data_IF_097119866484
#
_entry.id   IF_097119866484
#
_cell.length_a   1.000
_cell.length_b   1.000
_cell.length_c   1.000
_cell.angle_alpha   90.00
_cell.angle_beta   90.00
_cell.angle_gamma   90.00
#
_symmetry.space_group_name_H-M   'P 1'
#
loop_
_entity.id
_entity.type
_entity.pdbx_description
1 polymer ?
#
# COMPACT_ATOMS: atom_id res chain seq x y z
N UNK A 1 32.38 3.82 13.47
CA UNK A 1 31.58 2.31 13.93
C UNK A 1 30.29 2.23 13.38
N UNK A 2 31.00 1.11 12.03
CA UNK A 2 29.13 0.67 10.87
C UNK A 2 29.17 -0.45 10.79
N UNK A 3 28.46 -1.12 12.37
CA UNK A 3 28.34 -2.66 12.47
C UNK A 3 26.92 -2.49 13.13
N UNK A 4 26.08 -1.89 12.89
CA UNK A 4 24.53 -2.23 13.66
C UNK A 4 23.67 -2.15 12.43
N UNK A 5 23.54 -1.71 11.48
CA UNK A 5 22.79 -1.56 10.00
C UNK A 5 22.72 -2.72 9.36
N UNK A 6 23.76 -3.60 9.53
CA UNK A 6 23.58 -5.06 8.85
C UNK A 6 22.73 -6.03 9.64
N UNK A 7 23.04 -6.43 11.10
CA UNK A 7 21.78 -6.72 12.24
C UNK A 7 20.21 -7.28 11.61
N UNK A 8 19.45 -5.75 11.44
CA UNK A 8 17.94 -5.25 11.52
C UNK A 8 17.67 -5.97 10.29
N UNK A 9 18.03 -6.26 9.50
CA UNK A 9 17.18 -7.16 8.07
C UNK A 9 17.40 -8.27 8.07
N UNK A 10 18.23 -9.09 8.98
CA UNK A 10 18.76 -10.44 9.50
C UNK A 10 17.45 -11.17 10.27
N UNK A 11 17.21 -10.18 10.98
CA UNK A 11 16.51 -10.56 12.18
C UNK A 11 14.70 -10.54 11.54
N UNK A 12 14.80 -9.99 10.73
CA UNK A 12 12.74 -9.82 10.32
C UNK A 12 12.81 -10.74 9.61
N UNK A 13 13.82 -11.38 8.48
CA UNK A 13 13.92 -12.37 7.58
C UNK A 13 13.80 -13.81 8.75
N UNK A 14 14.51 -13.63 9.15
CA UNK A 14 14.48 -14.82 10.10
C UNK A 14 13.74 -15.20 11.39
N UNK A 15 12.88 -14.20 11.43
CA UNK A 15 11.67 -14.02 12.63
C UNK A 15 10.54 -14.21 11.34
N UNK A 16 10.18 -14.17 10.45
CA UNK A 16 9.35 -13.85 9.13
C UNK A 16 9.51 -15.67 8.69
N UNK A 17 10.42 -16.47 9.00
CA UNK A 17 10.52 -18.05 8.44
C UNK A 17 10.99 -17.69 6.86
N UNK A 18 11.51 -16.40 6.08
CA UNK A 18 11.48 -16.12 4.79
C UNK A 18 13.01 -16.75 4.30
N UNK A 19 12.83 -17.19 2.99
CA UNK A 19 14.27 -17.42 1.99
C UNK A 19 14.47 -16.15 1.40
N UNK A 20 15.92 -16.12 1.38
CA UNK A 20 16.40 -14.58 0.82
C UNK A 20 15.32 -14.46 -1.02
N UNK A 21 14.95 -15.78 -1.15
CA UNK A 21 15.07 -15.80 -2.86
C UNK A 21 13.64 -14.78 -3.30
N UNK A 22 12.35 -14.94 -2.27
CA UNK A 22 11.36 -14.66 -2.33
C UNK A 22 11.19 -13.07 -2.41
N UNK A 23 12.53 -12.25 -2.29
CA UNK A 23 12.90 -10.96 -2.04
C UNK A 23 13.12 -10.23 -3.88
N UNK A 24 13.33 -11.13 -4.73
CA UNK A 24 13.87 -10.44 -5.12
C UNK A 24 12.86 -10.47 -6.63
N UNK A 25 11.96 -11.50 -6.94
CA UNK A 25 10.93 -11.39 -7.38
C UNK A 25 9.68 -10.42 -6.67
N UNK A 26 9.62 -10.19 -5.73
CA UNK A 26 8.56 -9.25 -4.58
C UNK A 26 8.54 -7.47 -5.46
N UNK A 27 8.79 -7.05 -4.45
CA UNK A 27 8.96 -5.35 -4.23
C UNK A 27 10.15 -4.58 -4.91
N UNK A 28 10.96 -5.72 -5.61
CA UNK A 28 12.38 -5.12 -5.73
C UNK A 28 12.09 -4.88 -7.08
N UNK A 29 10.94 -4.87 -8.18
CA UNK A 29 10.95 -4.36 -9.39
C UNK A 29 10.32 -3.13 -9.22
N UNK A 30 10.19 -2.36 -8.17
CA UNK A 30 9.75 -0.98 -7.99
C UNK A 30 10.99 -0.14 -7.74
N UNK A 31 12.72 -0.77 -7.75
CA UNK A 31 13.18 0.26 -7.29
C UNK A 31 13.40 1.19 -8.55
N UNK A 32 13.03 1.00 -9.70
CA UNK A 32 13.71 1.78 -10.70
C UNK A 32 12.59 3.31 -10.62
N UNK A 33 11.47 3.07 -9.90
CA UNK A 33 10.55 3.98 -9.32
C UNK A 33 10.50 4.37 -8.63
N UNK A 34 11.68 4.57 -7.34
CA UNK A 34 12.28 4.67 -6.03
C UNK A 34 11.82 3.71 -4.91
N UNK A 35 11.41 3.17 -5.38
CA UNK A 35 11.48 1.95 -3.75
C UNK A 35 12.68 1.84 -3.05
N UNK A 36 13.03 2.18 -2.03
CA UNK A 36 14.27 2.02 -1.20
C UNK A 36 14.13 0.99 -0.72
N UNK A 37 15.43 -0.11 -0.22
CA UNK A 37 15.67 -1.55 0.16
C UNK A 37 14.47 -1.53 1.07
N UNK A 38 14.41 -1.07 2.12
CA UNK A 38 14.04 -0.18 3.67
C UNK A 38 12.70 -0.58 2.84
N UNK A 39 12.19 -0.12 1.97
CA UNK A 39 10.76 0.17 1.73
C UNK A 39 9.85 -0.97 1.13
N UNK A 40 10.63 -2.09 0.64
CA UNK A 40 10.45 -2.61 -0.49
C UNK A 40 10.50 -4.23 0.54
N UNK A 41 11.62 -4.40 1.23
CA UNK A 41 11.41 -5.24 2.47
C UNK A 41 9.80 -4.78 3.62
N UNK A 42 9.41 -3.52 4.15
CA UNK A 42 8.60 -3.15 4.78
C UNK A 42 7.37 -3.59 3.91
N UNK A 43 7.24 -3.22 2.84
CA UNK A 43 6.17 -4.05 1.64
C UNK A 43 5.69 -5.57 1.68
N UNK A 44 6.99 -6.28 1.60
CA UNK A 44 7.33 -7.63 1.34
C UNK A 44 6.84 -8.52 2.76
N UNK A 45 7.13 -7.78 3.86
CA UNK A 45 6.83 -8.09 5.24
C UNK A 45 4.90 -7.62 5.45
N UNK A 46 4.79 -6.73 4.81
CA UNK A 46 3.39 -6.55 5.27
C UNK A 46 2.32 -7.46 4.21
N UNK A 47 2.88 -8.09 2.92
CA UNK A 47 2.37 -8.79 2.56
C UNK A 47 2.56 -10.25 2.55
N UNK A 48 3.25 -10.75 3.50
CA UNK A 48 3.24 -11.87 3.61
C UNK A 48 2.52 -12.30 5.38
N UNK A 49 2.62 -11.29 5.98
CA UNK A 49 1.52 -11.39 7.16
C UNK A 49 -0.12 -10.82 6.66
N UNK A 50 0.26 -10.05 5.47
CA UNK A 50 -1.37 -10.33 5.01
C UNK A 50 -2.10 -11.62 4.45
N UNK A 51 -1.29 -12.58 3.87
CA UNK A 51 -1.74 -13.68 3.59
C UNK A 51 -1.69 -14.73 4.45
N UNK A 52 -1.00 -14.86 5.46
CA UNK A 52 -0.54 -15.69 6.54
C UNK A 52 -1.95 -15.47 7.24
N UNK A 53 -2.44 -13.98 7.67
CA UNK A 53 -3.94 -14.02 7.73
C UNK A 53 -5.04 -13.82 7.56
N UNK A 54 -5.48 -13.81 6.24
CA UNK A 54 -6.31 -14.31 4.90
C UNK A 54 -6.50 -15.90 5.13
N UNK A 55 -5.13 -16.90 4.62
CA UNK A 55 -5.01 -18.30 5.01
C UNK A 55 -5.51 -18.40 6.50
N UNK A 56 -5.20 -18.26 7.18
CA UNK A 56 -5.98 -18.31 8.96
C UNK A 56 -7.26 -18.04 8.90
N UNK A 57 -8.26 -16.95 8.35
CA UNK A 57 -9.47 -16.68 8.30
C UNK A 57 -10.05 -17.73 7.77
N UNK A 58 -9.36 -17.78 6.39
CA UNK A 58 -10.00 -19.19 5.68
C UNK A 58 -10.39 -20.92 5.88
N UNK A 59 -9.45 -20.63 7.21
CA UNK A 59 -9.19 -22.41 7.73
C UNK A 59 -8.20 -23.14 6.81
N UNK A 60 -7.58 -22.07 5.57
CA UNK A 60 -6.53 -23.00 5.34
C UNK A 60 -5.01 -23.18 6.11
N UNK A 61 -4.88 -22.88 7.10
CA UNK A 61 -3.70 -23.52 7.77
C UNK A 61 -4.04 -24.01 9.22
N UNK A 62 -3.64 -24.80 9.51
CA UNK A 62 -3.47 -25.52 10.94
C UNK A 62 -3.38 -24.68 11.57
N UNK A 63 -3.95 -24.22 13.05
CA UNK A 63 -4.20 -23.43 14.26
C UNK A 63 -2.35 -22.49 14.40
N UNK A 64 -2.10 -21.31 13.63
CA UNK A 64 -0.74 -20.85 13.57
C UNK A 64 -1.11 -20.26 15.31
N UNK A 65 0.28 -20.40 16.32
CA UNK A 65 0.26 -19.73 17.39
C UNK A 65 -0.19 -17.89 17.29
N UNK A 66 -1.07 -17.76 17.76
CA UNK A 66 -1.72 -16.36 18.08
C UNK A 66 -0.72 -15.28 18.60
N UNK A 67 0.15 -16.00 19.06
CA UNK A 67 1.11 -14.64 19.84
C UNK A 67 2.61 -14.33 18.65
N UNK A 68 2.62 -15.44 17.54
CA UNK A 68 3.29 -15.19 16.57
C UNK A 68 2.57 -14.49 15.76
N UNK A 69 1.32 -14.36 15.57
CA UNK A 69 0.35 -13.39 14.47
C UNK A 69 0.78 -12.14 14.86
N UNK A 70 0.43 -11.80 16.42
CA UNK A 70 0.51 -10.61 16.82
C UNK A 70 1.74 -10.20 16.71
N UNK A 71 2.77 -10.65 17.21
CA UNK A 71 3.80 -10.29 16.69
C UNK A 71 4.62 -9.75 15.81
N UNK A 72 4.07 -10.56 14.59
CA UNK A 72 4.28 -10.12 13.36
C UNK A 72 3.47 -8.94 12.92
N UNK A 73 1.99 -8.73 13.51
CA UNK A 73 1.14 -7.60 13.20
C UNK A 73 2.21 -6.61 13.71
N UNK A 74 2.56 -6.97 14.88
CA UNK A 74 3.49 -5.20 15.41
C UNK A 74 4.95 -4.83 15.23
N UNK A 75 5.85 -6.25 13.87
CA UNK A 75 6.75 -6.04 13.81
C UNK A 75 6.65 -5.49 12.12
N UNK A 76 5.74 -5.73 11.40
CA UNK A 76 4.92 -4.87 10.29
C UNK A 76 4.94 -3.70 10.24
N UNK A 77 3.82 -3.09 11.38
CA UNK A 77 3.15 -1.96 11.51
C UNK A 77 4.78 -1.29 11.79
N UNK A 78 5.62 -1.51 13.01
CA UNK A 78 6.50 -0.54 13.27
C UNK A 78 7.34 -0.51 11.94
N UNK A 79 8.01 -1.73 11.12
CA UNK A 79 8.60 -1.09 10.29
C UNK A 79 8.24 -0.15 8.89
N UNK A 80 6.70 -0.33 8.82
CA UNK A 80 6.07 0.71 8.07
C UNK A 80 5.98 2.45 8.82
N UNK A 81 6.27 2.14 9.77
CA UNK A 81 5.90 3.48 10.85
C UNK A 81 7.62 4.16 10.95
N UNK A 82 8.61 3.08 10.69
CA UNK A 82 10.03 3.61 10.58
C UNK A 82 10.60 4.39 9.26
N UNK A 83 9.84 3.88 8.13
CA UNK A 83 9.90 4.26 6.68
C UNK A 83 10.59 5.60 6.86
N UNK A 84 11.27 6.52 6.81
CA UNK A 84 11.90 7.70 6.65
C UNK A 84 11.02 8.49 5.58
N UNK A 85 10.75 9.78 5.78
CA UNK A 85 10.13 11.09 4.91
C UNK A 85 10.63 11.06 3.69
N UNK A 86 10.46 11.70 2.51
CA UNK A 86 11.35 12.09 1.54
C UNK A 86 12.18 12.63 1.62
N UNK A 87 11.81 14.04 2.71
CA UNK A 87 12.19 15.14 2.82
C UNK A 87 14.11 14.78 3.81
N UNK A 88 13.67 13.22 4.77
CA UNK A 88 15.07 12.65 5.04
C UNK A 88 16.01 12.10 4.06
N UNK A 89 15.42 11.92 2.90
CA UNK A 89 16.11 11.52 1.88
C UNK A 89 16.64 12.06 0.55
N UNK A 90 17.15 13.27 0.22
CA UNK A 90 17.65 14.41 -0.55
C UNK A 90 17.96 13.98 -1.75
N UNK A 91 18.86 12.65 -1.87
CA UNK A 91 19.34 11.79 -2.87
C UNK A 91 18.74 10.57 -3.57
N UNK A 92 17.10 11.12 -3.09
CA UNK A 92 16.54 9.92 -3.75
C UNK A 92 15.64 10.80 -5.18
N UNK A 93 15.98 9.81 -6.57
CA UNK A 93 15.68 10.38 -7.54
C UNK A 93 13.99 10.64 -8.14
N UNK A 94 13.36 9.80 -7.08
CA UNK A 94 11.89 9.51 -7.37
C UNK A 94 10.84 10.12 -6.16
N UNK A 95 11.01 11.19 -5.51
CA UNK A 95 10.85 11.49 -4.06
C UNK A 95 9.22 11.32 -4.01
N UNK A 96 8.34 12.22 -5.17
CA UNK A 96 7.71 11.48 -5.34
C UNK A 96 6.68 10.44 -5.14
N UNK A 97 7.10 9.56 -6.34
CA UNK A 97 6.76 8.17 -5.87
C UNK A 97 6.66 7.59 -4.31
N UNK A 98 8.09 7.91 -3.87
CA UNK A 98 8.65 7.26 -2.77
C UNK A 98 7.77 7.43 -1.86
N UNK A 99 6.97 8.87 -1.12
CA UNK A 99 6.55 9.78 -0.63
C UNK A 99 4.72 8.80 -0.53
N UNK A 100 4.28 9.02 -1.72
CA UNK A 100 3.08 8.71 -1.81
C UNK A 100 2.87 7.16 -1.39
N UNK A 101 3.90 6.17 -2.04
CA UNK A 101 3.74 4.52 -1.41
C UNK A 101 4.05 4.79 -0.04
N UNK A 102 4.75 5.43 0.81
CA UNK A 102 4.94 5.21 2.18
C UNK A 102 3.85 5.87 2.52
N UNK A 103 3.30 6.76 2.16
CA UNK A 103 2.01 7.33 2.98
C UNK A 103 0.50 6.59 2.75
N UNK A 104 0.69 6.04 1.71
CA UNK A 104 -0.30 5.05 1.16
C UNK A 104 -0.31 3.69 2.24
N UNK A 105 0.92 3.08 2.13
CA UNK A 105 1.54 1.90 3.27
C UNK A 105 0.93 2.36 4.66
N UNK A 106 1.25 3.57 5.23
CA UNK A 106 1.25 4.44 5.95
C UNK A 106 -0.65 4.14 6.31
N UNK A 107 -1.08 4.60 5.40
CA UNK A 107 -3.10 4.39 5.81
C UNK A 107 -3.61 2.47 5.56
N UNK A 108 -2.70 1.70 4.77
CA UNK A 108 -2.98 0.51 4.90
C UNK A 108 -2.30 -0.27 6.90
N UNK A 109 -1.27 0.57 7.04
CA UNK A 109 -1.05 0.09 8.22
C UNK A 109 -2.16 0.22 9.68
N UNK A 110 -2.33 1.40 9.40
CA UNK A 110 -3.40 2.18 10.37
C UNK A 110 -5.00 1.80 9.83
N UNK A 111 -5.15 1.37 8.66
CA UNK A 111 -6.54 1.01 8.54
C UNK A 111 -7.24 -0.31 8.46
N UNK A 112 -5.99 -0.77 7.98
CA UNK A 112 -6.05 -2.58 7.57
C UNK A 112 -5.09 -3.44 9.01
N UNK A 113 -3.72 -3.42 8.98
CA UNK A 113 -2.64 -4.30 9.69
C UNK A 113 -3.12 -3.83 10.81
N UNK A 114 -3.57 -2.95 11.92
CA UNK A 114 -3.57 -2.25 12.99
C UNK A 114 -4.66 -0.90 12.80
N UNK A 115 -5.95 -1.67 12.80
CA UNK A 115 -6.97 -1.13 12.36
C UNK A 115 -7.33 -0.10 14.46
N UNK A 116 -7.45 1.04 13.95
CA UNK A 116 -7.16 1.89 15.29
C UNK A 116 -8.75 2.72 15.50
N UNK A 117 -9.24 2.74 16.15
CA UNK A 117 -10.57 3.20 16.53
C UNK A 117 -10.57 5.04 16.40
N UNK A 118 -12.03 5.25 15.47
CA UNK A 118 -12.52 6.09 14.18
C UNK A 118 -12.24 7.31 14.87
N UNK A 119 -12.41 7.62 16.15
CA UNK A 119 -12.02 8.76 17.02
C UNK A 119 -10.37 9.13 17.36
N UNK A 120 -9.39 8.24 17.02
CA UNK A 120 -8.35 8.25 16.83
C UNK A 120 -7.22 7.72 15.95
N UNK A 121 -7.95 7.51 14.95
CA UNK A 121 -7.31 7.57 13.60
C UNK A 121 -6.52 8.66 12.68
N UNK A 122 -5.62 9.01 12.24
CA UNK A 122 -4.73 9.63 11.35
C UNK A 122 -4.94 9.61 9.89
N UNK A 123 -6.54 8.52 9.79
CA UNK A 123 -6.64 8.22 8.42
C UNK A 123 -6.78 9.79 7.45
N UNK A 124 -7.59 10.95 8.20
CA UNK A 124 -8.06 11.92 7.50
C UNK A 124 -6.74 12.78 7.06
N UNK A 125 -5.37 12.63 8.01
CA UNK A 125 -4.38 13.52 7.95
C UNK A 125 -3.67 12.56 6.53
N UNK A 126 -3.07 11.57 7.15
CA UNK A 126 -2.85 10.77 5.89
C UNK A 126 -2.98 11.10 4.70
N UNK A 127 -4.50 10.91 4.18
CA UNK A 127 -5.20 10.89 3.18
C UNK A 127 -4.99 12.26 2.14
N UNK A 128 -4.90 13.32 3.35
CA UNK A 128 -4.65 14.87 2.91
C UNK A 128 -3.20 15.17 2.24
N UNK A 129 -2.37 14.61 3.07
CA UNK A 129 -1.06 14.27 2.63
C UNK A 129 -0.71 13.63 1.70
N UNK A 130 -1.32 12.61 1.30
CA UNK A 130 -1.14 11.75 0.00
C UNK A 130 -1.71 12.83 -0.80
N UNK A 131 -2.81 12.96 -0.75
CA UNK A 131 -3.24 13.96 -2.15
C UNK A 131 -2.61 15.29 -2.61
N UNK A 132 -2.16 16.00 -1.24
CA UNK A 132 -0.77 17.31 -1.53
C UNK A 132 0.51 16.78 -2.39
N UNK A 133 0.78 15.42 -2.04
CA UNK A 133 1.67 14.46 -2.62
C UNK A 133 1.69 14.28 -3.96
N UNK A 134 0.73 13.77 -4.73
CA UNK A 134 0.05 13.24 -5.71
C UNK A 134 -0.12 14.68 -6.77
N UNK A 135 -0.50 15.44 -5.83
CA UNK A 135 -0.55 16.63 -6.94
C UNK A 135 0.33 17.86 -7.19
N UNK A 136 2.00 17.37 -6.80
CA UNK A 136 2.73 17.82 -6.97
C UNK A 136 3.32 17.65 -8.50
N UNK A 137 4.45 18.67 -9.33
CA UNK A 137 4.54 17.99 -9.97
C UNK A 137 5.89 16.88 -10.31
N UNK A 138 5.21 15.66 -11.02
CA UNK A 138 5.94 14.63 -11.40
C UNK A 138 5.92 14.29 -12.55
N UNK A 139 7.09 13.41 -13.17
CA UNK A 139 7.64 13.33 -14.19
C UNK A 139 6.61 12.30 -15.24
N UNK A 140 6.13 12.68 -15.95
CA UNK A 140 4.64 11.73 -16.28
C UNK A 140 4.94 10.07 -16.96
N UNK A 141 6.12 10.12 -16.91
CA UNK A 141 6.89 8.99 -17.52
C UNK A 141 6.94 7.94 -16.33
N UNK A 142 6.90 8.40 -15.05
CA UNK A 142 6.86 7.57 -13.94
C UNK A 142 5.92 6.66 -13.24
N UNK A 143 4.50 7.69 -13.40
CA UNK A 143 3.48 6.90 -13.46
C UNK A 143 2.58 5.60 -14.53
N UNK A 144 3.15 6.09 -15.97
CA UNK A 144 3.18 5.56 -17.22
C UNK A 144 3.41 3.75 -17.08
N UNK A 145 4.93 3.65 -16.80
CA UNK A 145 5.93 2.36 -16.54
C UNK A 145 4.65 1.23 -15.88
N UNK A 146 4.84 0.16 -16.36
CA UNK A 146 3.87 -0.92 -15.31
C UNK A 146 3.92 -0.83 -14.20
N UNK A 147 5.12 -0.72 -13.71
CA UNK A 147 5.40 -1.07 -11.87
C UNK A 147 5.13 0.56 -11.59
N UNK A 148 4.84 1.69 -12.57
CA UNK A 148 4.38 2.83 -12.21
C UNK A 148 2.87 3.03 -11.30
N UNK A 149 2.12 2.46 -12.63
CA UNK A 149 0.90 2.28 -13.08
C UNK A 149 0.01 1.33 -12.24
N UNK A 150 0.54 0.33 -11.60
CA UNK A 150 0.31 -0.75 -10.32
C UNK A 150 0.08 -0.10 -9.30
N UNK A 151 1.47 0.68 -8.87
CA UNK A 151 1.65 1.31 -7.64
C UNK A 151 0.30 2.78 -7.30
N UNK A 152 0.43 3.11 -8.50
CA UNK A 152 -0.53 4.44 -8.62
C UNK A 152 -2.07 4.08 -8.25
N UNK A 153 -2.31 3.05 -9.14
CA UNK A 153 -3.66 2.16 -8.93
C UNK A 153 -3.80 1.99 -7.37
N UNK A 154 -3.06 1.16 -6.58
CA UNK A 154 -2.91 0.83 -5.40
C UNK A 154 -3.21 2.33 -4.32
N UNK A 155 -2.45 3.27 -4.83
CA UNK A 155 -2.09 4.14 -4.25
C UNK A 155 -3.33 5.19 -3.90
N UNK A 156 -3.99 5.07 -5.01
CA UNK A 156 -5.19 6.03 -5.19
C UNK A 156 -6.57 5.27 -4.51
N UNK A 157 -6.15 3.83 -4.82
CA UNK A 157 -7.04 3.29 -3.80
C UNK A 157 -7.28 3.54 -2.41
N UNK A 158 -5.89 3.24 -2.10
CA UNK A 158 -5.82 3.24 -0.58
C UNK A 158 -6.50 4.81 0.19
N UNK A 159 -5.92 5.39 -0.91
CA UNK A 159 -6.29 7.54 -0.42
C UNK A 159 -7.70 7.66 -0.55
N UNK A 160 -8.38 6.83 -2.02
CA UNK A 160 -10.01 7.21 -1.39
C UNK A 160 -10.81 6.42 -0.45
N UNK A 161 -10.14 5.12 -0.12
CA UNK A 161 -10.91 4.70 1.25
C UNK A 161 -10.49 5.41 2.42
N UNK A 162 -9.22 5.92 2.74
CA UNK A 162 -9.38 6.86 3.93
C UNK A 162 -9.39 7.95 3.75
N UNK A 163 -10.03 8.42 2.55
CA UNK A 163 -10.89 10.02 2.28
C UNK A 163 -12.59 9.67 2.71
N UNK A 164 -13.24 8.26 3.26
CA UNK A 164 -14.17 8.20 2.95
C UNK A 164 -15.31 9.19 4.04
N UNK A 165 -14.98 9.69 4.70
CA UNK A 165 -15.26 10.95 5.44
C UNK A 165 -15.08 12.32 5.10
N UNK A 166 -14.56 12.29 4.23
CA UNK A 166 -14.14 13.49 3.09
C UNK A 166 -15.11 13.59 1.60
N UNK A 167 -16.07 14.00 1.78
CA UNK A 167 -16.40 14.22 -0.08
C UNK A 167 -15.72 14.57 -0.81
N UNK A 168 -15.14 15.95 -0.96
CA UNK A 168 -14.48 16.79 -1.54
C UNK A 168 -13.19 15.74 -1.89
N UNK A 169 -12.24 15.23 -1.13
CA UNK A 169 -10.91 14.59 -1.56
C UNK A 169 -11.44 13.03 -1.70
N UNK A 170 -12.41 12.26 -1.40
CA UNK A 170 -13.05 11.22 -1.95
C UNK A 170 -13.35 11.73 -3.31
N UNK A 171 -14.03 12.21 -3.77
CA UNK A 171 -14.29 12.71 -5.27
C UNK A 171 -13.18 13.03 -5.87
N UNK A 172 -12.22 13.77 -5.51
CA UNK A 172 -10.48 13.74 -6.08
C UNK A 172 -9.84 12.37 -6.41
N UNK A 173 -9.67 11.77 -5.35
CA UNK A 173 -9.10 10.40 -5.50
C UNK A 173 -9.75 9.34 -6.55
N UNK A 174 -11.32 9.41 -6.74
CA UNK A 174 -11.82 8.22 -7.22
C UNK A 174 -12.06 8.72 -8.36
N UNK A 175 -11.78 10.33 -9.10
CA UNK A 175 -11.89 11.01 -10.69
C UNK A 175 -10.03 10.20 -10.79
N UNK A 176 -9.10 10.72 -10.00
CA UNK A 176 -8.28 10.28 -10.52
C UNK A 176 -7.78 8.42 -10.30
N UNK A 177 -8.16 7.82 -9.55
CA UNK A 177 -8.04 6.34 -9.89
C UNK A 177 -8.99 5.82 -10.92
N UNK A 178 -10.02 6.73 -11.41
CA UNK A 178 -11.09 6.08 -12.77
C UNK A 178 -10.20 6.42 -14.08
N UNK A 179 -9.50 7.84 -13.81
CA UNK A 179 -8.93 8.16 -15.20
C UNK A 179 -7.38 7.38 -15.29
N UNK A 180 -6.54 6.64 -14.43
CA UNK A 180 -5.70 5.65 -14.24
C UNK A 180 -6.33 4.55 -14.64
N UNK A 181 -7.51 4.12 -14.11
CA UNK A 181 -7.69 2.50 -14.48
C UNK A 181 -8.00 2.77 -16.00
N UNK A 182 -8.61 3.57 -16.94
CA UNK A 182 -9.48 4.23 -18.17
C UNK A 182 -7.86 3.61 -19.05
N UNK A 183 -6.75 4.64 -18.33
CA UNK A 183 -5.19 4.53 -19.50
C UNK A 183 -5.05 2.81 -18.89
N UNK A 184 -5.21 2.29 -18.20
CA UNK A 184 -4.87 0.95 -17.62
C UNK A 184 -5.51 -0.19 -18.20
N UNK A 185 -6.62 0.00 -19.51
CA UNK A 185 -7.62 -0.42 -19.82
C UNK A 185 -8.68 -1.34 -18.37
N UNK A 186 -8.37 -1.03 -17.30
CA UNK A 186 -9.33 -1.96 -16.67
C UNK A 186 -10.34 -1.30 -16.10
N UNK A 187 -11.72 -2.09 -16.97
CA UNK A 187 -13.46 -1.96 -17.10
C UNK A 187 -13.90 -2.71 -16.03
N UNK A 188 -13.60 -3.16 -14.65
CA UNK A 188 -14.36 -4.31 -13.84
C UNK A 188 -13.33 -4.02 -12.48
N UNK A 189 -14.25 -3.97 -11.74
CA UNK A 189 -13.88 -4.54 -9.72
C UNK A 189 -13.10 -5.55 -9.76
N UNK A 190 -13.50 -6.97 -10.55
CA UNK A 190 -12.36 -8.07 -10.55
C UNK A 190 -10.58 -7.10 -11.28
N UNK A 191 -11.33 -6.95 -12.21
CA UNK A 191 -9.59 -6.46 -12.69
C UNK A 191 -8.89 -5.08 -11.44
N UNK A 192 -9.40 -4.13 -11.21
CA UNK A 192 -8.91 -3.39 -10.13
C UNK A 192 -8.39 -3.32 -8.98
N UNK A 193 -9.48 -4.86 -8.23
CA UNK A 193 -8.79 -5.41 -7.41
C UNK A 193 -7.54 -6.47 -7.72
N UNK A 194 -7.76 -7.02 -8.72
CA UNK A 194 -6.22 -7.69 -9.31
C UNK A 194 -5.10 -7.02 -9.27
N UNK A 195 -5.18 -6.12 -9.78
CA UNK A 195 -3.97 -5.02 -10.06
C UNK A 195 -3.38 -4.18 -8.59
N UNK A 196 -4.55 -4.08 -7.66
CA UNK A 196 -4.04 -3.66 -6.40
C UNK A 196 -3.68 -4.88 -5.43
N UNK A 197 -3.96 -6.34 -5.62
CA UNK A 197 -3.91 -7.30 -5.02
C UNK A 197 -2.27 -7.40 -5.49
N UNK A 198 -2.02 -7.21 -6.56
CA UNK A 198 -0.69 -7.33 -6.67
C UNK A 198 0.99 -6.58 -6.27
N UNK A 199 -0.08 -5.65 -5.43
CA UNK A 199 0.60 -4.33 -4.22
C UNK A 199 0.79 -5.61 -2.98
N UNK A 200 -0.56 -4.60 -1.91
CA UNK A 200 -0.94 -5.21 -1.18
C UNK A 200 -2.36 -5.23 -0.75
N UNK A 201 -3.39 -6.38 -0.42
CA UNK A 201 -4.37 -6.07 -0.67
C UNK A 201 -4.89 -6.98 0.30
N UNK A 202 -5.53 -6.69 1.57
CA UNK A 202 -6.29 -7.84 2.67
C UNK A 202 -8.00 -7.71 2.09
N UNK A 203 -8.20 -8.57 1.57
CA UNK A 203 -9.80 -9.17 1.10
C UNK A 203 -10.52 -9.17 2.04
N UNK A 204 -10.37 -9.20 3.29
CA UNK A 204 -11.56 -9.22 4.39
C UNK A 204 -11.83 -7.59 5.28
N UNK A 205 -11.10 -7.00 4.49
CA UNK A 205 -10.78 -5.49 4.88
C UNK A 205 -11.04 -4.52 4.10
N UNK A 206 -10.35 -4.67 2.53
CA UNK A 206 -10.89 -3.90 1.60
C UNK A 206 -11.80 -4.30 0.83
N UNK A 207 -12.30 -5.25 0.36
CA UNK A 207 -13.30 -6.19 -0.42
C UNK A 207 -14.65 -4.74 -0.55
N UNK A 208 -15.11 -4.81 0.54
CA UNK A 208 -15.99 -4.11 0.65
C UNK A 208 -15.75 -2.75 0.41
N UNK A 209 -14.81 -1.82 1.04
CA UNK A 209 -14.82 -0.65 0.75
C UNK A 209 -14.10 0.24 -0.34
N UNK A 210 -13.05 -0.98 -0.99
CA UNK A 210 -12.86 -0.98 -2.31
C UNK A 210 -13.68 -0.95 -3.47
N UNK A 211 -14.83 -1.47 -3.50
CA UNK A 211 -16.10 -2.23 -4.04
C UNK A 211 -17.07 -0.84 -4.07
N UNK A 212 -17.10 -0.11 -3.03
CA UNK A 212 -17.63 1.03 -2.80
C UNK A 212 -17.21 2.18 -4.07
N UNK A 213 -15.91 1.97 -4.06
CA UNK A 213 -15.02 3.16 -4.53
C UNK A 213 -15.04 2.84 -6.16
N UNK A 214 -15.08 1.64 -6.20
CA UNK A 214 -15.38 1.04 -7.68
C UNK A 214 -16.79 1.45 -8.63
N UNK A 215 -17.78 1.39 -7.64
CA UNK A 215 -19.26 1.82 -8.00
C UNK A 215 -19.34 3.46 -8.82
N UNK A 216 -18.62 4.25 -7.11
CA UNK A 216 -17.80 5.76 -8.04
C UNK A 216 -17.67 6.17 -8.70
N UNK A 217 -16.85 4.97 -9.24
CA UNK A 217 -16.14 4.92 -10.55
C UNK A 217 -16.99 5.06 -11.88
N UNK A 218 -17.57 4.33 -11.64
CA UNK A 218 -18.79 3.45 -12.92
C UNK A 218 -19.77 4.70 -12.49
N UNK A 219 -19.93 5.69 -11.52
CA UNK A 219 -21.03 6.61 -11.46
C UNK A 219 -20.51 7.67 -12.63
N UNK A 220 -19.31 8.02 -11.98
CA UNK A 220 -18.73 9.48 -12.19
C UNK A 220 -17.88 9.87 -13.72
N UNK A 221 -17.27 8.53 -13.60
CA UNK A 221 -15.95 8.18 -14.56
C UNK A 221 -16.63 7.80 -15.89
N UNK A 222 -17.75 6.73 -15.90
CA UNK A 222 -17.79 5.82 -17.12
C UNK A 222 -19.15 5.88 -17.63
N UNK A 223 -20.04 6.95 -16.56
CA UNK A 223 -21.43 7.69 -16.85
C UNK A 223 -22.14 6.70 -17.10
N UNK A 224 -22.14 5.56 -16.08
CA UNK A 224 -23.07 4.20 -16.10
C UNK A 224 -24.22 4.35 -14.74
N UNK A 225 -25.27 4.53 -15.00
CA UNK A 225 -26.53 5.09 -14.32
C UNK A 225 -26.90 3.59 -13.28
#
# INVERSE_FOLDING_TARGET
>A
MPLEKSRRGSTLQTLLGFRPLDIEHGFGRFRDIGFTPAMAEAFQAARVYTRITEEYIQGSLTKPDLTLIIDQRNLVHYALLCLPSSNELPTLSHQTVYEASRLAALIYGVGVIFPLPSGSTPLPELSRRLQTVLQLPTSPSMWTSPEGSVILLWILTMGAIAAEAFPERRTWFVSALGHTARQNRISSWSELRNAVASVLWFGAACDEPGRRVWVEIERFVFGLQ
#
